data_IF_568873603615
#
_entry.id   IF_568873603615
#
_cell.length_a   1.000
_cell.length_b   1.000
_cell.length_c   1.000
_cell.angle_alpha   90.00
_cell.angle_beta   90.00
_cell.angle_gamma   90.00
#
_symmetry.space_group_name_H-M   'P 1'
#
loop_
_entity.id
_entity.type
_entity.pdbx_description
1 polymer ?
#
# COMPACT_ATOMS: atom_id res chain seq x y z
N UNK A 1 -21.11 67.90 44.75
CA UNK A 1 -21.71 69.13 43.89
C UNK A 1 -21.20 69.97 42.73
N UNK A 2 -21.58 69.41 41.62
CA UNK A 2 -21.02 69.86 40.18
C UNK A 2 -20.13 68.61 39.84
N UNK A 3 -20.01 67.96 38.33
CA UNK A 3 -20.41 68.21 37.31
C UNK A 3 -20.09 66.59 36.61
N UNK A 4 -20.51 67.16 35.56
CA UNK A 4 -21.25 65.52 34.41
C UNK A 4 -20.20 64.60 33.63
N UNK A 5 -20.29 63.35 33.55
CA UNK A 5 -19.10 62.62 32.12
C UNK A 5 -20.32 61.83 32.02
N UNK A 6 -20.79 61.88 30.64
CA UNK A 6 -21.73 60.63 29.93
C UNK A 6 -21.38 59.49 29.96
N UNK A 7 -22.21 58.43 30.00
CA UNK A 7 -21.73 57.20 30.16
C UNK A 7 -22.84 56.48 28.60
N UNK A 8 -21.89 56.37 27.33
CA UNK A 8 -22.41 55.30 26.25
C UNK A 8 -22.84 54.05 26.86
N UNK A 9 -23.82 53.25 26.32
CA UNK A 9 -23.76 51.61 26.66
C UNK A 9 -22.70 50.78 25.95
N UNK A 10 -22.51 50.26 26.54
CA UNK A 10 -21.50 49.27 26.39
C UNK A 10 -22.36 48.15 25.81
N UNK A 11 -22.30 47.90 24.19
CA UNK A 11 -23.23 47.17 23.43
C UNK A 11 -22.76 46.75 22.08
N UNK A 12 -21.19 46.77 21.62
CA UNK A 12 -20.43 46.28 20.76
C UNK A 12 -19.64 45.40 20.95
N UNK A 13 -19.46 44.16 21.80
CA UNK A 13 -18.35 43.27 21.63
C UNK A 13 -18.59 42.10 22.63
N UNK A 14 -19.68 41.40 22.23
CA UNK A 14 -20.42 39.56 22.47
C UNK A 14 -20.88 39.03 21.50
N UNK A 15 -20.36 39.30 19.97
CA UNK A 15 -20.65 38.60 18.87
C UNK A 15 -19.18 37.71 17.86
N UNK A 16 -18.48 37.90 18.59
CA UNK A 16 -16.97 37.67 17.57
C UNK A 16 -15.90 36.20 17.98
N UNK A 17 -17.20 35.46 19.13
CA UNK A 17 -16.47 34.53 19.51
C UNK A 17 -16.67 32.60 19.49
N UNK A 18 -17.48 32.63 18.37
CA UNK A 18 -18.12 31.24 18.02
C UNK A 18 -17.31 31.44 16.33
N UNK A 19 -16.66 31.20 15.64
CA UNK A 19 -16.38 30.93 14.50
C UNK A 19 -14.62 30.14 14.25
N UNK A 20 -14.31 29.46 15.05
CA UNK A 20 -12.29 29.11 14.43
C UNK A 20 -12.65 27.28 15.14
N UNK A 21 -12.47 27.12 13.76
CA UNK A 21 -11.92 25.14 13.78
C UNK A 21 -13.35 24.78 12.96
N UNK A 22 -13.92 25.28 11.91
CA UNK A 22 -14.48 23.90 11.14
C UNK A 22 -13.32 23.73 10.33
N UNK A 23 -12.61 22.49 10.68
CA UNK A 23 -11.45 22.20 10.35
C UNK A 23 -12.01 21.92 8.57
N UNK A 24 -10.84 21.70 7.70
CA UNK A 24 -11.07 21.96 6.51
C UNK A 24 -11.20 20.47 5.76
N UNK A 25 -12.51 19.80 6.23
CA UNK A 25 -13.27 18.80 5.73
C UNK A 25 -12.74 18.59 4.22
N UNK A 26 -12.77 19.29 3.88
CA UNK A 26 -12.87 19.26 2.04
C UNK A 26 -11.49 18.45 1.65
N UNK A 27 -10.12 19.24 2.58
CA UNK A 27 -8.47 19.28 2.01
C UNK A 27 -8.08 17.41 2.49
N UNK A 28 -8.77 17.32 3.73
CA UNK A 28 -8.38 15.75 4.20
C UNK A 28 -9.15 14.92 3.49
N UNK A 29 -10.42 15.68 2.85
CA UNK A 29 -11.20 14.04 2.06
C UNK A 29 -10.53 14.12 0.55
N UNK A 30 -10.19 14.90 -0.11
CA UNK A 30 -9.44 15.06 -0.98
C UNK A 30 -7.98 14.46 -1.33
N UNK A 31 -7.60 14.30 -0.05
CA UNK A 31 -6.20 14.07 0.17
C UNK A 31 -5.90 12.33 -0.13
N UNK A 32 -7.86 12.00 0.30
CA UNK A 32 -8.02 10.39 0.63
C UNK A 32 -8.82 10.03 -0.57
N UNK A 33 -8.68 10.66 -1.84
CA UNK A 33 -9.81 10.06 -2.76
C UNK A 33 -8.97 9.80 -4.06
N UNK A 34 -8.41 8.41 -3.61
CA UNK A 34 -7.49 7.70 -4.69
C UNK A 34 -8.04 7.39 -5.89
N UNK A 35 -9.20 7.83 -6.53
CA UNK A 35 -9.75 8.37 -7.88
C UNK A 35 -9.58 9.45 -8.25
N UNK A 36 -8.47 10.11 -7.77
CA UNK A 36 -8.35 11.87 -7.90
C UNK A 36 -7.20 12.37 -8.13
N UNK A 37 -6.45 13.29 -9.04
CA UNK A 37 -4.74 13.46 -9.16
C UNK A 37 -4.55 13.94 -7.38
N UNK A 38 -5.90 14.64 -6.65
CA UNK A 38 -5.36 15.11 -5.24
C UNK A 38 -5.63 14.00 -4.32
N UNK A 39 -5.27 13.02 -4.59
CA UNK A 39 -5.20 11.45 -3.57
C UNK A 39 -4.19 11.72 -3.00
N UNK A 40 -3.40 12.51 -2.47
CA UNK A 40 -1.69 12.38 -2.29
C UNK A 40 -1.52 11.38 -1.10
N UNK A 41 -2.61 11.14 -0.22
CA UNK A 41 -2.61 9.98 0.33
C UNK A 41 -2.64 8.84 -0.09
N UNK A 42 -2.75 8.27 -0.85
CA UNK A 42 -3.15 7.26 -1.53
C UNK A 42 -1.90 6.19 -1.67
N UNK A 43 -1.52 4.45 -1.14
CA UNK A 43 -0.46 3.99 -1.85
C UNK A 43 -0.41 4.26 -3.36
N UNK A 44 -1.13 4.12 -4.17
CA UNK A 44 -1.06 4.29 -5.59
C UNK A 44 -0.49 5.43 -6.11
N UNK A 45 -0.04 5.52 -7.48
CA UNK A 45 -0.45 6.32 -8.13
C UNK A 45 -1.59 6.47 -9.41
N UNK A 46 -2.25 7.61 -9.02
CA UNK A 46 -3.39 8.41 -10.21
C UNK A 46 -3.42 7.74 -11.31
N UNK A 47 -2.13 7.77 -11.94
CA UNK A 47 -1.79 7.30 -13.98
C UNK A 47 -0.47 6.84 -13.14
N UNK A 48 -1.22 4.75 -13.63
CA UNK A 48 0.18 4.07 -13.13
C UNK A 48 0.72 4.09 -15.00
N UNK A 49 0.07 4.94 -16.02
CA UNK A 49 1.34 5.12 -17.10
C UNK A 49 1.83 5.99 -17.25
N UNK A 50 2.95 6.21 -17.51
CA UNK A 50 3.78 7.86 -16.93
C UNK A 50 3.48 8.09 -18.54
N UNK A 51 4.05 9.34 -18.60
CA UNK A 51 3.68 10.65 -19.80
C UNK A 51 3.91 9.79 -20.85
N UNK A 52 5.22 8.54 -20.95
CA UNK A 52 5.87 8.18 -22.30
C UNK A 52 4.82 7.31 -22.74
N UNK A 53 3.79 6.57 -21.79
CA UNK A 53 2.83 5.59 -22.52
C UNK A 53 3.25 4.09 -21.62
N UNK A 54 4.76 3.90 -20.80
CA UNK A 54 5.68 3.37 -19.78
C UNK A 54 4.85 2.55 -18.82
N UNK A 55 4.91 1.47 -18.56
CA UNK A 55 4.35 1.35 -16.96
C UNK A 55 5.26 2.07 -15.77
N UNK A 56 5.02 2.67 -15.19
CA UNK A 56 5.71 2.99 -14.02
C UNK A 56 5.38 2.38 -12.54
N UNK A 57 6.33 1.43 -12.76
CA UNK A 57 6.39 0.30 -11.73
C UNK A 57 7.45 0.03 -11.02
N UNK A 58 7.64 -0.55 -9.90
CA UNK A 58 9.28 -1.24 -9.86
C UNK A 58 9.04 -2.76 -9.89
N UNK A 59 10.41 -3.23 -10.36
CA UNK A 59 10.77 -4.67 -10.75
C UNK A 59 10.98 -5.55 -9.63
N UNK A 60 10.05 -6.17 -9.15
CA UNK A 60 10.95 -7.12 -8.21
C UNK A 60 11.19 -8.63 -8.44
N UNK A 61 12.80 -8.98 -7.97
CA UNK A 61 13.02 -10.52 -8.68
C UNK A 61 12.67 -11.25 -8.08
N UNK A 62 11.43 -12.36 -8.78
CA UNK A 62 11.28 -13.65 -7.94
C UNK A 62 11.45 -14.75 -8.52
N UNK A 63 11.28 -15.89 -7.37
CA UNK A 63 11.38 -17.22 -7.95
C UNK A 63 10.11 -17.88 -7.73
N UNK A 64 9.66 -18.24 -8.35
CA UNK A 64 7.87 -18.88 -7.84
C UNK A 64 7.88 -20.29 -8.67
N UNK A 65 6.58 -20.43 -7.32
CA UNK A 65 6.32 -22.10 -7.29
C UNK A 65 5.10 -22.13 -7.78
N UNK A 66 4.47 -23.03 -8.53
CA UNK A 66 3.28 -23.28 -9.03
C UNK A 66 3.27 -24.97 -8.75
N UNK A 67 1.88 -25.28 -8.12
CA UNK A 67 1.30 -26.57 -8.15
C UNK A 67 -0.03 -26.65 -8.15
N UNK A 68 -0.19 -27.80 -8.94
CA UNK A 68 -1.89 -27.91 -9.50
C UNK A 68 -2.71 -28.92 -8.21
N UNK A 69 -1.65 -29.30 -7.19
CA UNK A 69 -1.95 -30.19 -6.09
C UNK A 69 -3.24 -29.07 -5.01
N UNK A 70 -4.51 -29.41 -5.22
CA UNK A 70 -5.38 -29.32 -4.56
C UNK A 70 -5.10 -28.94 -2.69
N UNK A 71 -5.18 -27.38 -2.80
CA UNK A 71 -5.29 -27.22 -1.46
C UNK A 71 -3.34 -26.60 -0.61
N UNK A 72 -2.43 -26.95 -2.14
CA UNK A 72 -1.20 -26.16 -2.04
C UNK A 72 -0.87 -25.08 -1.87
N UNK A 73 -2.01 -24.16 -1.81
CA UNK A 73 -1.85 -22.82 -1.38
C UNK A 73 -2.08 -22.25 0.24
N UNK A 74 -3.03 -23.67 0.89
CA UNK A 74 -3.25 -23.63 2.04
C UNK A 74 -2.76 -23.30 3.51
N UNK A 75 -1.33 -24.08 3.20
CA UNK A 75 -0.44 -24.33 4.45
C UNK A 75 1.00 -24.08 3.43
N UNK A 76 1.80 -23.44 3.87
CA UNK A 76 3.04 -22.73 3.42
C UNK A 76 3.97 -22.98 4.77
N UNK A 77 4.65 -23.73 4.50
CA UNK A 77 5.86 -23.58 5.82
C UNK A 77 7.56 -23.79 5.44
N UNK A 78 8.17 -23.11 5.45
CA UNK A 78 9.31 -22.06 5.29
C UNK A 78 10.27 -22.29 6.74
N UNK A 79 11.50 -23.35 6.39
CA UNK A 79 12.51 -23.11 7.44
C UNK A 79 13.71 -22.23 6.97
N UNK A 80 14.02 -20.70 7.01
CA UNK A 80 14.48 -19.90 7.00
C UNK A 80 15.23 -19.56 8.16
N UNK A 81 16.90 -19.40 7.66
CA UNK A 81 17.99 -18.49 8.29
C UNK A 81 18.81 -17.68 8.10
N UNK A 82 18.09 -16.51 8.99
CA UNK A 82 18.56 -15.21 8.87
C UNK A 82 20.20 -15.13 8.58
N UNK A 83 20.32 -14.16 7.63
CA UNK A 83 22.07 -13.86 7.50
C UNK A 83 22.14 -12.83 8.57
N UNK A 84 23.65 -13.07 9.06
CA UNK A 84 24.45 -12.09 10.10
C UNK A 84 25.17 -11.22 9.01
N UNK A 85 25.37 -10.02 9.83
CA UNK A 85 26.23 -8.84 8.79
C UNK A 85 27.78 -9.73 9.58
N UNK A 86 28.54 -9.40 8.54
CA UNK A 86 30.38 -9.54 8.66
C UNK A 86 30.67 -9.06 10.07
N UNK A 87 31.69 -9.60 10.29
CA UNK A 87 31.88 -8.97 12.01
C UNK A 87 33.18 -7.88 11.49
N UNK A 88 33.63 -7.70 10.71
CA UNK A 88 34.33 -6.58 9.22
C UNK A 88 33.28 -5.13 9.53
N UNK A 89 33.33 -4.12 9.56
CA UNK A 89 33.17 -2.75 9.42
C UNK A 89 32.89 -2.35 7.53
N UNK A 90 32.17 -1.96 7.00
CA UNK A 90 32.61 -1.16 6.17
C UNK A 90 33.60 -0.30 5.51
N UNK A 91 34.31 -0.19 4.52
CA UNK A 91 35.32 0.65 4.15
C UNK A 91 35.40 0.95 2.99
N UNK A 92 35.37 2.73 2.78
CA UNK A 92 35.13 3.54 1.40
C UNK A 92 36.31 3.03 0.55
N UNK A 93 37.47 2.00 0.50
CA UNK A 93 38.20 1.74 -0.36
C UNK A 93 37.57 0.08 -0.79
N UNK A 94 36.31 -0.59 -0.51
CA UNK A 94 36.19 -1.80 -0.66
C UNK A 94 36.47 -3.05 -0.05
N UNK A 95 37.67 -2.89 1.21
CA UNK A 95 38.57 -3.85 1.62
C UNK A 95 37.55 -4.11 2.93
N UNK A 96 36.52 -3.54 3.52
CA UNK A 96 36.03 -3.89 4.57
C UNK A 96 34.90 -5.03 3.99
N UNK A 97 34.02 -5.06 4.99
CA UNK A 97 32.95 -5.98 5.14
C UNK A 97 31.12 -5.35 4.27
N UNK A 98 30.45 -5.93 3.75
CA UNK A 98 29.34 -5.04 3.30
C UNK A 98 28.03 -5.89 4.46
N UNK A 99 27.65 -4.61 4.78
CA UNK A 99 26.21 -5.56 5.52
C UNK A 99 25.29 -5.57 4.58
N UNK A 100 24.28 -6.70 5.25
CA UNK A 100 23.10 -7.06 4.76
C UNK A 100 21.94 -5.87 3.83
N UNK A 101 21.89 -4.74 5.17
CA UNK A 101 20.69 -3.60 4.53
C UNK A 101 21.62 -2.37 3.43
N UNK A 102 23.17 -3.09 3.06
CA UNK A 102 23.69 -2.06 1.91
C UNK A 102 23.49 -3.15 0.34
N UNK A 103 23.05 -4.25 0.67
CA UNK A 103 23.29 -5.11 -0.64
C UNK A 103 21.57 -5.54 -1.03
N UNK A 104 20.58 -5.44 0.11
CA UNK A 104 19.00 -5.46 -0.24
C UNK A 104 18.20 -4.70 0.65
N UNK A 105 17.42 -3.60 0.13
CA UNK A 105 16.08 -3.31 1.47
C UNK A 105 15.48 -3.91 2.07
N UNK A 106 15.09 -5.25 1.25
CA UNK A 106 14.68 -6.94 1.76
C UNK A 106 14.41 -7.74 1.01
N UNK A 107 13.96 -8.88 1.70
CA UNK A 107 13.23 -9.98 0.74
C UNK A 107 11.90 -10.59 1.56
N UNK A 108 11.62 -11.32 0.63
CA UNK A 108 10.02 -11.69 0.95
C UNK A 108 9.79 -12.73 0.88
N UNK A 109 8.85 -14.18 1.47
CA UNK A 109 8.09 -14.91 0.61
C UNK A 109 6.82 -14.17 -0.06
N UNK A 110 6.60 -14.55 -0.98
CA UNK A 110 5.35 -13.91 -1.77
C UNK A 110 4.25 -14.91 -2.24
N UNK A 111 2.73 -14.98 -1.61
CA UNK A 111 1.86 -15.17 -2.32
C UNK A 111 0.77 -14.41 -2.67
N UNK A 112 0.49 -14.35 -4.45
CA UNK A 112 -0.73 -14.46 -4.83
C UNK A 112 -2.06 -14.81 -3.80
N UNK A 113 -3.08 -13.95 -3.87
CA UNK A 113 -4.51 -14.49 -3.33
C UNK A 113 -5.38 -12.90 -3.87
N UNK A 114 -6.84 -13.88 -3.47
CA UNK A 114 -8.02 -13.02 -4.29
C UNK A 114 -8.04 -12.36 -3.12
N UNK A 115 -8.16 -11.17 -3.23
CA UNK A 115 -8.69 -10.00 -2.70
C UNK A 115 -10.19 -9.35 -3.64
N UNK A 116 -11.41 -10.08 -2.91
CA UNK A 116 -12.56 -9.19 -3.78
C UNK A 116 -13.00 -8.20 -3.72
N UNK A 117 -12.24 -7.11 -3.07
CA UNK A 117 -12.16 -5.77 -2.78
C UNK A 117 -11.60 -4.98 -3.79
N UNK A 118 -10.50 -5.87 -3.96
CA UNK A 118 -9.45 -5.33 -5.44
C UNK A 118 -9.62 -5.37 -6.81
N UNK A 119 -9.34 -4.38 -7.79
CA UNK A 119 -9.13 -4.32 -9.20
C UNK A 119 -7.94 -5.54 -9.55
N UNK A 120 -8.22 -5.94 -10.98
CA UNK A 120 -9.69 -6.08 -11.57
C UNK A 120 -10.63 -7.28 -11.22
N UNK A 121 -11.44 -6.74 -10.90
CA UNK A 121 -12.85 -7.45 -10.37
C UNK A 121 -14.24 -7.18 -11.41
N UNK A 122 -14.31 -7.53 -12.47
CA UNK A 122 -15.59 -7.59 -13.20
C UNK A 122 -16.53 -6.74 -13.56
N UNK A 123 -17.01 -6.77 -11.88
CA UNK A 123 -17.91 -5.99 -11.36
C UNK A 123 -17.72 -4.25 -10.55
N UNK A 124 -16.04 -3.96 -10.18
CA UNK A 124 -15.82 -3.07 -9.94
C UNK A 124 -15.07 -2.51 -10.50
N UNK A 125 -14.51 -3.05 -11.96
CA UNK A 125 -13.26 -2.39 -13.15
C UNK A 125 -14.19 -0.93 -13.71
N UNK A 126 -15.00 -1.12 -13.79
CA UNK A 126 -15.29 0.63 -14.60
C UNK A 126 -16.58 1.14 -13.02
N UNK A 127 -15.40 1.96 -12.60
CA UNK A 127 -16.01 2.87 -11.80
C UNK A 127 -15.27 3.10 -10.18
N UNK A 128 -15.56 3.82 -9.40
CA UNK A 128 -15.54 4.37 -8.35
C UNK A 128 -16.94 4.98 -8.14
N UNK A 129 -17.72 4.10 -8.73
CA UNK A 129 -19.32 4.37 -8.70
C UNK A 129 -20.18 3.24 -9.51
N UNK A 130 -19.04 1.92 -9.69
CA UNK A 130 -19.77 0.97 -10.35
C UNK A 130 -21.23 0.76 -9.48
N UNK A 131 -22.89 0.53 -9.83
CA UNK A 131 -23.34 -0.03 -9.20
C UNK A 131 -23.66 -1.59 -8.93
N UNK A 132 -22.83 -2.14 -9.53
CA UNK A 132 -22.41 -3.91 -9.23
C UNK A 132 -22.05 -4.15 -8.05
N UNK A 133 -22.37 -4.61 -7.17
CA UNK A 133 -20.89 -5.18 -6.04
C UNK A 133 -19.86 -6.22 -6.54
N UNK A 134 -18.95 -6.24 -5.90
CA UNK A 134 -17.73 -7.02 -6.20
C UNK A 134 -18.42 -8.46 -7.00
N UNK A 135 -17.95 -9.45 -7.43
CA UNK A 135 -18.17 -10.77 -7.01
C UNK A 135 -16.92 -11.27 -6.33
N UNK A 136 -17.69 -11.92 -4.98
CA UNK A 136 -16.78 -12.57 -4.07
C UNK A 136 -15.87 -13.86 -4.71
N UNK A 137 -14.38 -13.73 -4.22
CA UNK A 137 -13.90 -14.90 -4.44
C UNK A 137 -14.33 -16.35 -3.78
N UNK A 138 -14.40 -17.19 -4.43
CA UNK A 138 -14.37 -18.54 -4.01
C UNK A 138 -13.68 -19.53 -3.18
N UNK A 139 -13.95 -19.62 -1.56
CA UNK A 139 -12.87 -20.13 -1.08
C UNK A 139 -11.96 -21.17 -1.38
N UNK A 140 -11.16 -21.51 -0.80
CA UNK A 140 -10.04 -22.42 -1.56
C UNK A 140 -10.33 -23.04 -3.30
N UNK A 141 -10.12 -22.34 -4.00
CA UNK A 141 -10.84 -22.60 -5.32
C UNK A 141 -9.81 -21.84 -6.19
N UNK A 142 -9.17 -22.73 -6.97
CA UNK A 142 -8.59 -22.09 -8.53
C UNK A 142 -9.22 -21.62 -9.61
N UNK A 143 -10.47 -21.80 -9.45
CA UNK A 143 -11.58 -21.17 -10.16
C UNK A 143 -11.80 -19.11 -10.20
N UNK A 144 -10.92 -18.90 -9.42
CA UNK A 144 -10.64 -17.28 -9.09
C UNK A 144 -9.06 -17.16 -9.76
N UNK A 145 -8.24 -18.00 -10.27
CA UNK A 145 -7.19 -17.66 -11.10
C UNK A 145 -7.74 -17.39 -12.72
N UNK A 146 -7.33 -15.91 -12.75
CA UNK A 146 -7.42 -15.74 -14.14
C UNK A 146 -5.89 -15.06 -14.66
N UNK A 147 -5.33 -16.12 -15.77
CA UNK A 147 -4.13 -15.43 -15.93
C UNK A 147 -3.56 -15.42 -17.50
N UNK A 148 -4.92 -15.85 -18.42
CA UNK A 148 -4.87 -15.25 -19.34
C UNK A 148 -4.69 -13.84 -20.58
N UNK A 149 -3.93 -13.86 -21.53
CA UNK A 149 -3.45 -13.16 -21.94
C UNK A 149 -4.57 -12.32 -23.27
N UNK A 150 -5.53 -12.67 -23.57
CA UNK A 150 -6.24 -12.53 -24.52
C UNK A 150 -8.05 -12.03 -23.92
N UNK A 151 -7.96 -11.21 -24.16
CA UNK A 151 -9.15 -10.35 -23.65
C UNK A 151 -10.72 -10.76 -23.97
N UNK A 152 -10.48 -11.37 -25.53
CA UNK A 152 -11.45 -12.05 -25.88
C UNK A 152 -11.86 -13.51 -24.89
N UNK A 153 -11.29 -13.89 -24.26
CA UNK A 153 -11.43 -15.35 -23.28
C UNK A 153 -12.12 -15.36 -22.28
N UNK A 154 -12.11 -16.04 -21.50
CA UNK A 154 -13.04 -16.09 -20.37
C UNK A 154 -12.17 -15.73 -19.12
N UNK A 155 -10.80 -16.58 -19.13
CA UNK A 155 -9.79 -16.41 -18.40
C UNK A 155 -8.89 -15.35 -18.42
N UNK A 156 -9.43 -14.21 -19.21
CA UNK A 156 -8.41 -13.23 -19.17
C UNK A 156 -7.93 -12.33 -18.20
N UNK A 157 -6.77 -12.18 -17.59
CA UNK A 157 -6.24 -11.48 -16.72
C UNK A 157 -6.97 -10.23 -16.11
N UNK A 158 -7.51 -9.31 -16.80
CA UNK A 158 -8.38 -8.07 -16.83
C UNK A 158 -9.63 -8.45 -16.09
N UNK A 159 -10.37 -10.01 -16.19
CA UNK A 159 -11.17 -10.04 -15.72
C UNK A 159 -11.15 -11.04 -14.27
N UNK A 160 -10.01 -10.87 -13.81
CA UNK A 160 -9.66 -11.67 -12.60
C UNK A 160 -11.19 -11.75 -10.84
N UNK A 161 -10.90 -12.12 -10.33
CA UNK A 161 -12.40 -11.59 -9.08
C UNK A 161 -11.34 -10.73 -8.10
N UNK A 162 -10.74 -10.04 -8.69
CA UNK A 162 -9.54 -9.06 -7.51
C UNK A 162 -8.48 -9.94 -7.34
N UNK A 163 -7.26 -8.88 -6.71
CA UNK A 163 -6.03 -9.61 -6.85
C UNK A 163 -5.76 -8.76 -5.37
N UNK A 164 -4.67 -9.58 -4.86
CA UNK A 164 -3.89 -9.27 -3.84
C UNK A 164 -2.45 -9.74 -3.72
N UNK A 165 -1.21 -9.29 -3.14
CA UNK A 165 0.05 -10.15 -3.23
C UNK A 165 -0.10 -9.86 -1.86
N UNK A 166 0.06 -11.31 -0.79
CA UNK A 166 0.88 -11.04 0.32
C UNK A 166 2.55 -10.84 0.39
N UNK A 167 3.30 -10.59 1.09
CA UNK A 167 4.43 -10.34 1.16
C UNK A 167 5.23 -10.38 3.12
N UNK A 168 5.48 -11.92 3.19
CA UNK A 168 6.35 -11.85 4.70
C UNK A 168 7.29 -11.27 4.35
N UNK A 169 8.02 -10.23 4.58
CA UNK A 169 8.97 -9.39 4.58
C UNK A 169 9.63 -9.35 5.43
N UNK A 170 11.29 -9.52 5.58
CA UNK A 170 12.61 -9.49 6.39
C UNK A 170 13.28 -8.24 5.87
N UNK A 171 13.10 -7.36 7.12
CA UNK A 171 14.22 -5.96 6.68
C UNK A 171 15.39 -6.42 8.00
N UNK A 172 16.97 -6.57 7.06
CA UNK A 172 18.14 -6.43 7.83
C UNK A 172 18.29 -5.07 8.66
N UNK A 173 19.16 -5.74 9.61
CA UNK A 173 19.46 -4.55 10.79
C UNK A 173 20.05 -3.40 10.55
N UNK A 174 20.31 -2.42 10.49
CA UNK A 174 21.63 -1.17 10.55
C UNK A 174 21.00 -0.42 9.45
N UNK A 175 19.46 -0.43 8.95
CA UNK A 175 18.97 0.14 8.01
C UNK A 175 17.82 1.34 8.79
N UNK A 176 17.86 2.64 9.34
CA UNK A 176 17.01 3.49 9.87
C UNK A 176 15.84 3.64 9.71
N UNK A 177 15.54 3.85 8.23
CA UNK A 177 14.54 4.36 7.66
C UNK A 177 13.38 3.37 6.89
N UNK A 178 13.79 2.03 7.20
CA UNK A 178 13.38 0.53 6.93
C UNK A 178 13.21 -0.67 7.41
N UNK A 179 14.10 -0.72 8.67
CA UNK A 179 13.95 -1.75 9.54
C UNK A 179 13.61 -1.14 10.76
N UNK A 180 12.37 -1.98 11.71
CA UNK A 180 11.71 -1.56 13.19
C UNK A 180 13.38 -1.48 13.99
N UNK A 181 14.58 -2.21 13.76
CA UNK A 181 15.60 -2.48 14.61
C UNK A 181 16.73 -2.14 13.95
N UNK A 182 17.28 -1.20 14.68
CA UNK A 182 19.27 -1.38 13.90
C UNK A 182 20.11 -2.53 14.23
N UNK A 183 19.46 -3.27 15.48
CA UNK A 183 20.68 -4.49 15.68
C UNK A 183 19.70 -6.04 15.57
N UNK A 184 18.65 -5.99 15.12
CA UNK A 184 17.89 -7.38 15.15
C UNK A 184 17.07 -7.32 13.83
N UNK A 185 16.87 -8.30 12.93
CA UNK A 185 15.95 -8.25 11.82
C UNK A 185 14.50 -7.87 12.55
N UNK A 186 14.08 -7.62 11.23
CA UNK A 186 12.75 -7.11 11.61
C UNK A 186 12.13 -7.93 10.35
N UNK A 187 10.56 -8.58 10.96
CA UNK A 187 9.51 -9.16 9.68
C UNK A 187 8.42 -8.21 10.02
N UNK A 188 7.96 -7.90 8.58
CA UNK A 188 6.34 -7.50 8.37
C UNK A 188 5.66 -8.45 7.59
N UNK A 189 4.36 -8.27 8.09
CA UNK A 189 3.42 -9.19 6.96
C UNK A 189 2.61 -8.00 5.90
N UNK A 190 2.82 -8.01 5.01
CA UNK A 190 2.07 -6.66 4.17
C UNK A 190 1.24 -7.68 2.98
N UNK A 191 0.27 -7.08 2.94
CA UNK A 191 -0.78 -7.35 1.73
C UNK A 191 -1.32 -6.21 1.03
N UNK A 192 -0.29 -6.46 -0.29
CA UNK A 192 -1.02 -5.14 -1.15
C UNK A 192 -2.20 -5.44 -2.09
N UNK A 193 -3.12 -4.48 -2.33
CA UNK A 193 -3.98 -4.67 -2.98
C UNK A 193 -4.43 -3.90 -3.47
N UNK A 194 -4.72 -3.30 -4.83
CA UNK A 194 -5.44 -2.08 -5.32
C UNK A 194 -6.55 -1.77 -5.63
N UNK A 195 -7.25 -1.11 -4.53
CA UNK A 195 -8.55 -0.55 -4.06
C UNK A 195 -9.14 0.44 -5.05
#
# INVERSE_FOLDING_TARGET
MRGPALLAPWSVLLLLGSAVSAQNTSVRQKALKCNDQTGILCTEVFESIGYGGEYIGHDEPSLLFYSNLPGSGNTNRYFLKLPKDPPTLPKQDGTGGTFNFQLHPAFWFGMAMCDDQSAPNPTAATAGSSPFPNIPCKPDSDSNVFDGSDPAKPDYIGKHLGAAFMEMQFYPPGNLFISCDVTHWCAALNIDSLS
#
